data_IF_765705660269
#
_entry.id   IF_765705660269
#
_cell.length_a   1.000
_cell.length_b   1.000
_cell.length_c   1.000
_cell.angle_alpha   90.00
_cell.angle_beta   90.00
_cell.angle_gamma   90.00
#
_symmetry.space_group_name_H-M   'P 1'
#
loop_
_entity.id
_entity.type
_entity.pdbx_description
1 polymer ?
#
# COMPACT_ATOMS: atom_id res chain seq x y z
N UNK A 1 10.71 72.09 29.49
CA UNK A 1 11.86 71.36 29.87
C UNK A 1 11.35 70.38 31.37
N UNK A 2 11.33 68.96 31.04
CA UNK A 2 12.51 68.19 30.37
C UNK A 2 12.32 67.31 29.27
N UNK A 3 13.00 66.96 28.47
CA UNK A 3 13.39 65.90 27.73
C UNK A 3 14.08 64.97 28.14
N UNK A 4 13.27 63.34 27.82
CA UNK A 4 14.21 62.26 27.92
C UNK A 4 13.32 61.90 26.27
N UNK A 5 14.94 61.87 25.79
CA UNK A 5 14.93 60.86 24.78
C UNK A 5 15.72 59.79 25.23
N UNK A 6 15.56 58.24 24.65
CA UNK A 6 15.85 56.87 24.87
C UNK A 6 15.24 55.89 24.04
N UNK A 7 16.11 55.43 23.12
CA UNK A 7 15.78 54.19 22.19
C UNK A 7 16.33 53.25 22.68
N UNK A 8 14.84 52.47 23.45
CA UNK A 8 15.52 50.57 23.69
C UNK A 8 15.73 49.82 22.52
N UNK A 9 17.14 49.83 22.20
CA UNK A 9 17.40 49.10 21.77
C UNK A 9 17.81 47.41 21.80
N UNK A 10 16.45 46.58 20.81
CA UNK A 10 16.46 45.19 21.55
C UNK A 10 17.21 44.79 20.35
N UNK A 11 18.39 43.49 20.57
CA UNK A 11 19.03 42.94 19.56
C UNK A 11 18.65 41.48 20.16
N UNK A 12 18.77 40.57 19.36
CA UNK A 12 18.19 39.02 19.57
C UNK A 12 19.29 38.02 18.54
N UNK A 13 20.32 37.87 19.14
CA UNK A 13 21.01 36.85 17.74
C UNK A 13 20.72 35.17 18.58
N UNK A 14 20.31 34.64 17.81
CA UNK A 14 20.31 33.03 17.54
C UNK A 14 21.59 32.14 17.18
N UNK A 15 22.24 31.99 17.84
CA UNK A 15 23.46 30.75 17.57
C UNK A 15 23.52 29.44 17.87
N UNK A 16 23.53 28.82 16.68
CA UNK A 16 23.86 26.95 16.71
C UNK A 16 22.35 26.42 17.06
N UNK A 17 22.00 25.45 15.85
CA UNK A 17 21.19 24.59 16.15
C UNK A 17 21.72 22.76 16.19
N UNK A 18 21.76 22.03 16.77
CA UNK A 18 22.40 20.71 17.70
C UNK A 18 21.38 19.66 17.41
N UNK A 19 21.56 18.83 16.26
CA UNK A 19 20.79 17.67 16.05
C UNK A 19 21.35 16.00 16.57
N UNK A 20 21.16 16.16 17.96
CA UNK A 20 21.83 14.95 17.97
C UNK A 20 20.55 14.11 18.31
N UNK A 21 20.89 12.41 17.66
CA UNK A 21 19.96 11.26 17.51
C UNK A 21 20.84 10.34 18.56
N UNK A 22 19.91 9.98 19.24
CA UNK A 22 20.51 8.80 20.01
C UNK A 22 19.88 7.89 19.74
N UNK A 23 20.26 6.48 19.27
CA UNK A 23 20.00 5.22 18.65
C UNK A 23 19.02 4.85 20.01
N UNK A 24 18.17 5.03 19.98
CA UNK A 24 16.78 4.43 20.80
C UNK A 24 15.86 5.23 20.79
N UNK A 25 14.53 5.26 20.21
CA UNK A 25 13.76 5.89 19.62
C UNK A 25 13.75 7.02 19.27
N UNK A 26 13.32 7.89 18.02
CA UNK A 26 12.95 9.02 17.48
C UNK A 26 12.76 10.00 18.25
N UNK A 27 13.03 10.73 18.80
CA UNK A 27 13.03 12.18 19.56
C UNK A 27 14.18 12.83 19.12
N UNK A 28 13.30 13.77 18.39
CA UNK A 28 14.46 15.32 17.86
C UNK A 28 14.46 16.27 19.22
N UNK A 29 15.56 16.70 19.75
CA UNK A 29 15.39 17.48 20.62
C UNK A 29 16.01 19.04 20.04
N UNK A 30 14.86 19.99 19.95
CA UNK A 30 15.32 21.43 19.53
C UNK A 30 16.01 21.84 21.21
N UNK A 31 17.48 22.23 20.36
CA UNK A 31 17.97 23.28 21.63
C UNK A 31 18.38 25.10 21.12
N UNK A 32 17.52 25.89 21.56
CA UNK A 32 17.61 27.25 21.17
C UNK A 32 18.19 28.24 22.41
N UNK A 33 19.64 28.79 22.18
CA UNK A 33 20.02 29.74 22.46
C UNK A 33 19.55 31.68 22.27
N UNK A 34 19.15 31.88 23.35
CA UNK A 34 19.14 33.56 22.67
C UNK A 34 19.93 34.70 23.71
N UNK A 35 20.66 35.56 23.41
CA UNK A 35 21.30 36.53 24.30
C UNK A 35 20.66 38.14 23.99
N UNK A 36 20.03 38.78 25.31
CA UNK A 36 19.48 39.56 25.52
C UNK A 36 20.35 40.69 26.25
N UNK A 37 20.46 42.05 24.87
CA UNK A 37 21.16 42.72 25.69
C UNK A 37 20.49 44.40 25.74
N UNK A 38 20.86 44.93 27.00
CA UNK A 38 19.90 45.85 27.49
C UNK A 38 21.56 47.13 27.17
N UNK A 39 21.14 48.08 26.18
CA UNK A 39 22.00 48.79 26.36
C UNK A 39 21.28 50.29 27.26
N UNK A 40 21.54 50.22 28.55
CA UNK A 40 22.18 51.66 29.49
C UNK A 40 22.27 51.11 30.79
N UNK A 41 23.90 51.74 31.22
CA UNK A 41 24.22 51.36 32.25
C UNK A 41 24.86 49.76 32.86
N UNK A 42 25.93 49.78 33.16
CA UNK A 42 27.09 48.54 33.16
C UNK A 42 26.20 47.95 34.36
N UNK A 43 25.23 46.85 33.64
CA UNK A 43 24.74 45.73 34.39
C UNK A 43 24.91 44.74 33.91
N UNK A 44 25.97 43.51 33.61
CA UNK A 44 25.59 42.43 33.00
C UNK A 44 25.06 41.30 33.67
N UNK A 45 23.86 41.36 33.84
CA UNK A 45 23.11 40.34 34.33
C UNK A 45 22.70 38.74 33.47
N UNK A 46 23.53 38.12 34.01
CA UNK A 46 24.01 36.90 33.28
C UNK A 46 22.67 35.80 33.55
N UNK A 47 21.44 35.84 32.72
CA UNK A 47 20.01 35.21 32.92
C UNK A 47 21.11 33.37 32.29
N UNK A 48 20.78 32.86 32.85
CA UNK A 48 20.94 31.63 32.52
C UNK A 48 19.95 30.94 33.14
N UNK A 49 18.97 30.60 31.88
CA UNK A 49 17.58 30.14 32.16
C UNK A 49 18.12 28.58 31.70
N UNK A 50 17.67 27.86 32.82
CA UNK A 50 18.09 26.22 32.75
C UNK A 50 16.60 25.34 31.92
N UNK A 51 17.21 24.65 31.64
CA UNK A 51 16.18 24.40 30.24
C UNK A 51 15.21 23.15 30.78
N UNK A 52 14.21 23.28 29.89
CA UNK A 52 13.51 21.76 30.14
C UNK A 52 12.92 20.86 28.74
N UNK A 53 13.08 19.73 29.06
CA UNK A 53 13.05 18.75 27.34
C UNK A 53 11.66 18.80 27.20
N UNK A 54 11.11 19.56 26.20
CA UNK A 54 9.72 19.05 25.33
C UNK A 54 10.21 17.96 24.11
N UNK A 55 9.80 16.62 24.77
CA UNK A 55 9.83 15.63 23.95
C UNK A 55 8.38 15.31 23.05
N UNK A 56 8.97 15.71 21.48
CA UNK A 56 7.60 15.63 20.48
C UNK A 56 7.47 13.82 20.36
N UNK A 57 7.18 12.91 20.14
CA UNK A 57 6.93 11.81 19.32
C UNK A 57 6.15 11.77 18.79
N UNK A 58 7.43 11.79 17.05
CA UNK A 58 6.73 11.82 16.20
C UNK A 58 6.04 10.46 15.17
N UNK A 59 5.26 9.91 15.10
CA UNK A 59 4.69 8.74 14.47
C UNK A 59 3.36 9.90 13.32
N UNK A 60 4.17 9.80 12.27
CA UNK A 60 3.40 10.04 11.21
C UNK A 60 2.28 9.36 11.06
N UNK A 61 0.54 9.91 11.62
CA UNK A 61 -0.92 9.79 10.86
C UNK A 61 -1.69 11.33 11.84
N UNK A 62 -2.05 11.78 11.18
CA UNK A 62 -3.20 12.82 11.84
C UNK A 62 -3.00 13.70 13.30
N UNK A 63 -2.51 14.37 13.36
CA UNK A 63 -2.35 15.65 14.55
C UNK A 63 -3.26 16.04 14.03
N UNK A 64 -4.44 16.37 14.02
CA UNK A 64 -6.03 17.62 14.09
C UNK A 64 -5.74 18.51 15.17
N UNK A 65 -6.15 19.91 15.43
CA UNK A 65 -5.86 21.48 15.49
C UNK A 65 -6.21 21.22 17.03
N UNK A 66 -6.35 20.12 17.94
CA UNK A 66 -6.70 20.05 19.42
C UNK A 66 -5.33 19.61 20.09
N UNK A 67 -4.27 19.51 19.31
CA UNK A 67 -2.53 19.17 19.79
C UNK A 67 -2.20 20.44 19.93
N UNK A 68 -2.51 21.71 19.32
CA UNK A 68 -2.10 23.08 19.02
C UNK A 68 -2.49 23.92 20.02
N UNK A 69 -4.07 23.64 20.72
CA UNK A 69 -4.23 24.39 21.42
C UNK A 69 -4.51 23.65 22.80
N UNK A 70 -3.87 22.47 23.07
CA UNK A 70 -3.30 21.65 24.63
C UNK A 70 -1.67 22.50 24.63
N UNK A 71 -1.33 22.81 23.50
CA UNK A 71 0.17 23.22 23.86
C UNK A 71 0.04 24.53 24.70
N UNK A 72 -1.02 25.63 23.68
CA UNK A 72 -1.66 26.97 24.30
C UNK A 72 -1.82 26.75 25.77
N UNK A 73 -2.45 25.75 26.06
CA UNK A 73 -3.00 25.50 27.75
C UNK A 73 -1.94 25.82 28.54
N UNK A 74 -0.75 24.86 28.23
CA UNK A 74 0.53 24.28 29.08
C UNK A 74 1.40 25.61 28.84
N UNK A 75 1.09 26.05 28.02
CA UNK A 75 2.06 27.71 27.97
C UNK A 75 1.53 28.57 28.94
N UNK A 76 0.25 28.84 28.94
CA UNK A 76 -0.56 29.79 29.81
C UNK A 76 -0.52 29.89 31.38
N UNK A 77 -0.20 28.01 31.52
CA UNK A 77 -0.14 27.95 33.30
C UNK A 77 1.06 28.60 33.60
N UNK A 78 2.12 28.36 32.60
CA UNK A 78 3.52 28.45 33.44
C UNK A 78 3.92 30.11 33.38
N UNK A 79 2.87 31.00 33.18
CA UNK A 79 3.30 32.45 32.97
C UNK A 79 2.10 32.63 34.51
N UNK A 80 1.27 31.83 35.17
CA UNK A 80 0.43 32.12 36.04
C UNK A 80 1.40 31.08 38.02
N UNK A 81 1.99 30.57 37.03
CA UNK A 81 3.14 29.70 38.14
C UNK A 81 4.94 30.19 38.28
N UNK A 82 5.23 30.95 37.38
CA UNK A 82 6.17 32.18 37.59
C UNK A 82 5.83 32.86 38.30
N UNK A 83 4.35 33.45 38.29
CA UNK A 83 4.62 34.70 39.40
C UNK A 83 3.93 34.44 40.91
N UNK A 84 3.93 32.98 41.14
CA UNK A 84 3.64 32.30 42.32
C UNK A 84 4.89 32.76 43.02
N UNK A 85 6.10 32.04 42.42
CA UNK A 85 7.09 31.96 43.16
C UNK A 85 8.17 32.99 43.15
N UNK A 86 8.17 33.77 42.49
CA UNK A 86 9.56 34.99 42.75
C UNK A 86 8.69 36.32 43.07
N UNK A 87 7.66 36.64 44.04
CA UNK A 87 6.89 37.66 44.30
C UNK A 87 7.66 39.25 44.86
N UNK A 88 8.90 38.98 44.92
CA UNK A 88 9.73 39.99 45.80
C UNK A 88 11.15 40.73 44.72
N UNK A 89 10.47 41.22 43.69
CA UNK A 89 11.77 41.76 42.77
C UNK A 89 11.69 42.07 41.79
N UNK A 90 10.29 42.91 41.42
CA UNK A 90 9.15 43.34 40.57
C UNK A 90 9.12 44.73 41.29
N UNK A 91 9.83 45.78 41.47
CA UNK A 91 9.54 47.23 42.16
C UNK A 91 9.29 48.02 40.84
N UNK A 92 9.29 47.92 39.65
CA UNK A 92 9.36 48.43 38.37
C UNK A 92 8.21 47.78 37.46
N UNK A 93 6.92 48.69 37.40
CA UNK A 93 6.32 47.82 36.20
C UNK A 93 6.33 47.99 34.47
N UNK A 94 7.35 48.70 34.46
CA UNK A 94 7.79 48.13 32.89
C UNK A 94 8.90 47.17 32.40
N UNK A 95 9.22 46.49 33.63
CA UNK A 95 9.84 44.85 33.35
C UNK A 95 8.69 44.05 33.06
N UNK A 96 7.28 43.98 33.78
CA UNK A 96 6.45 43.30 33.49
C UNK A 96 5.72 43.43 31.90
N UNK A 97 5.74 44.72 31.59
CA UNK A 97 5.38 45.44 30.04
C UNK A 97 6.51 44.46 29.41
N UNK A 98 8.00 44.99 29.34
CA UNK A 98 8.96 44.42 29.24
C UNK A 98 8.80 42.72 28.53
N UNK A 99 8.50 42.10 29.29
CA UNK A 99 8.90 40.55 29.50
C UNK A 99 7.85 39.84 28.48
N UNK A 100 6.85 40.18 28.94
CA UNK A 100 5.35 40.14 28.17
C UNK A 100 5.10 40.49 26.88
N UNK A 101 5.76 41.59 26.23
CA UNK A 101 6.20 41.91 25.00
C UNK A 101 7.14 41.43 24.52
N UNK A 102 8.39 40.95 25.37
CA UNK A 102 9.63 39.86 24.97
C UNK A 102 8.96 38.75 24.59
N UNK A 103 7.74 37.89 25.58
CA UNK A 103 7.09 36.55 25.35
C UNK A 103 6.45 36.58 23.83
N UNK A 104 5.74 37.68 23.94
CA UNK A 104 4.81 37.91 22.61
C UNK A 104 5.24 38.11 21.37
N UNK A 105 6.80 38.60 21.74
CA UNK A 105 7.55 38.85 20.39
C UNK A 105 8.25 37.51 19.73
N UNK A 106 8.16 36.53 20.39
CA UNK A 106 9.06 35.30 20.25
C UNK A 106 7.89 34.36 20.04
N UNK A 107 6.92 34.32 20.58
CA UNK A 107 6.02 33.69 20.22
C UNK A 107 5.13 34.25 18.52
N UNK A 108 5.34 35.32 18.23
CA UNK A 108 5.02 35.66 16.82
C UNK A 108 6.15 35.76 16.16
N UNK A 109 7.35 35.39 15.97
CA UNK A 109 8.67 35.30 15.44
C UNK A 109 8.34 33.63 15.27
N UNK A 110 7.95 32.64 16.00
CA UNK A 110 8.04 31.41 15.87
C UNK A 110 6.92 31.17 14.80
N UNK A 111 5.83 31.39 15.02
CA UNK A 111 4.28 31.79 14.32
C UNK A 111 4.87 32.42 12.50
N UNK A 112 5.15 33.38 13.08
CA UNK A 112 5.48 34.13 11.30
C UNK A 112 6.76 33.72 10.75
N UNK A 113 7.76 32.55 11.48
CA UNK A 113 8.31 31.49 10.58
C UNK A 113 7.98 30.17 10.54
N UNK A 114 7.02 30.19 11.21
CA UNK A 114 6.18 28.59 10.86
C UNK A 114 5.60 29.01 9.51
N UNK A 115 4.79 29.82 9.25
CA UNK A 115 3.98 30.94 8.32
C UNK A 115 4.60 30.99 6.94
N UNK A 116 5.87 31.50 7.04
CA UNK A 116 6.93 31.90 6.24
C UNK A 116 7.63 30.25 5.66
N UNK A 117 8.04 29.43 6.53
CA UNK A 117 8.22 27.99 6.11
C UNK A 117 7.22 27.51 5.53
N UNK A 118 6.18 27.91 5.33
CA UNK A 118 4.76 27.62 4.08
C UNK A 118 4.95 28.44 2.91
N UNK A 119 5.73 29.39 2.51
CA UNK A 119 5.99 30.23 1.56
C UNK A 119 6.89 30.90 1.34
N UNK A 120 7.98 30.38 0.46
CA UNK A 120 8.58 30.85 -0.54
C UNK A 120 9.94 30.08 -1.20
N UNK A 121 9.53 30.16 -2.82
CA UNK A 121 10.44 29.77 -3.49
C UNK A 121 10.71 27.95 -3.97
N UNK A 122 9.77 27.75 -4.23
CA UNK A 122 10.16 26.04 -5.34
C UNK A 122 10.61 26.48 -6.71
N UNK A 123 12.16 26.87 -6.45
CA UNK A 123 13.05 26.83 -7.63
C UNK A 123 13.23 25.21 -7.90
N UNK A 124 12.47 25.29 -9.09
CA UNK A 124 12.46 23.69 -10.09
C UNK A 124 13.82 22.97 -9.58
N UNK A 125 12.99 21.74 -8.54
CA UNK A 125 13.21 20.70 -9.20
C UNK A 125 12.24 19.83 -8.92
N UNK A 126 11.76 18.76 -10.21
CA UNK A 126 10.83 18.19 -10.62
C UNK A 126 9.60 18.24 -9.88
N UNK A 127 8.82 18.82 -10.37
CA UNK A 127 7.38 18.62 -10.53
C UNK A 127 7.10 17.22 -11.22
N UNK A 128 6.55 16.37 -10.39
CA UNK A 128 5.47 15.14 -10.07
C UNK A 128 5.69 13.94 -11.12
N UNK A 129 6.00 13.05 -10.35
CA UNK A 129 5.74 11.57 -11.35
C UNK A 129 4.53 10.97 -10.98
N UNK A 130 3.82 11.95 -9.81
CA UNK A 130 2.61 11.06 -9.43
C UNK A 130 1.36 11.84 -9.14
N UNK A 131 1.52 13.35 -9.66
CA UNK A 131 0.52 13.96 -9.85
C UNK A 131 -0.76 14.68 -11.07
N UNK A 132 -0.73 13.79 -12.36
CA UNK A 132 -1.15 13.65 -13.10
C UNK A 132 -1.50 12.58 -13.59
N UNK A 133 -2.32 11.77 -12.99
CA UNK A 133 -2.97 10.15 -13.73
C UNK A 133 -4.15 10.96 -13.88
N UNK A 134 -4.83 10.34 -14.93
CA UNK A 134 -6.23 10.61 -15.21
C UNK A 134 -7.04 9.04 -14.12
N UNK A 135 -8.27 9.26 -13.79
CA UNK A 135 -8.72 8.01 -12.76
C UNK A 135 -8.63 7.00 -13.72
N UNK A 136 -7.95 6.33 -14.47
CA UNK A 136 -8.35 5.12 -15.14
C UNK A 136 -8.19 3.98 -14.03
N UNK A 137 -9.68 2.78 -14.08
CA UNK A 137 -9.01 1.83 -12.79
C UNK A 137 -8.22 0.95 -13.58
N UNK A 138 -7.08 0.22 -12.60
CA UNK A 138 -6.28 -0.40 -12.26
C UNK A 138 -6.70 -1.60 -11.75
N UNK A 139 -5.99 -2.93 -12.51
CA UNK A 139 -6.73 -4.16 -11.83
C UNK A 139 -5.27 -5.17 -11.67
N UNK A 140 -5.33 -5.83 -10.69
CA UNK A 140 -3.87 -6.69 -9.94
C UNK A 140 -5.21 -8.30 -9.78
N UNK A 141 -4.56 -8.93 -10.62
CA UNK A 141 -4.46 -10.46 -10.42
C UNK A 141 -3.84 -11.27 -9.54
N UNK A 142 -3.84 -11.64 -8.42
CA UNK A 142 -2.86 -12.63 -8.09
C UNK A 142 -3.01 -13.97 -7.48
N UNK A 143 -2.87 -14.77 -8.47
CA UNK A 143 -2.58 -16.23 -8.66
C UNK A 143 -1.62 -17.03 -7.50
N UNK A 144 -1.82 -17.62 -6.17
CA UNK A 144 -1.66 -18.35 -5.56
C UNK A 144 -1.71 -20.08 -5.88
N UNK A 145 -0.70 -20.61 -6.36
CA UNK A 145 -0.71 -21.82 -7.01
C UNK A 145 -1.24 -22.49 -5.84
N UNK A 146 -1.68 -24.32 -6.42
CA UNK A 146 -2.15 -25.02 -5.69
C UNK A 146 -2.39 -25.02 -4.00
N UNK A 147 -2.71 -24.19 -3.60
CA UNK A 147 -3.44 -24.26 -2.47
C UNK A 147 -4.82 -24.30 -2.12
N UNK A 148 -5.98 -24.06 -2.68
CA UNK A 148 -6.92 -25.20 -3.02
C UNK A 148 -8.00 -23.64 -1.73
N UNK A 149 -8.73 -24.42 -1.39
CA UNK A 149 -9.45 -23.81 0.07
C UNK A 149 -8.39 -23.31 0.95
N UNK A 150 -7.44 -23.76 1.04
CA UNK A 150 -6.51 -23.35 2.49
C UNK A 150 -6.35 -22.18 3.23
N UNK A 151 -6.50 -21.61 2.66
CA UNK A 151 -6.47 -20.26 3.21
C UNK A 151 -7.54 -19.73 4.59
N UNK A 152 -8.60 -20.70 4.15
CA UNK A 152 -9.94 -20.92 5.42
C UNK A 152 -9.14 -21.88 6.76
N UNK A 153 -8.09 -22.42 6.78
CA UNK A 153 -7.65 -22.82 7.47
C UNK A 153 -6.19 -22.28 7.95
N UNK A 154 -5.85 -21.62 7.52
CA UNK A 154 -4.31 -21.09 7.40
C UNK A 154 -4.04 -19.35 7.65
N UNK A 155 -3.69 -19.04 8.90
CA UNK A 155 -2.79 -17.65 9.32
C UNK A 155 -2.38 -17.00 7.98
N UNK A 156 -3.26 -16.40 7.49
CA UNK A 156 -2.70 -15.65 5.92
C UNK A 156 -3.29 -14.15 5.78
N UNK A 157 -2.03 -13.23 6.53
CA UNK A 157 -2.71 -11.83 6.69
C UNK A 157 -3.13 -10.98 5.84
N UNK A 158 -1.89 -11.38 4.80
CA UNK A 158 -2.19 -10.88 3.45
C UNK A 158 -3.10 -10.87 2.57
N UNK A 159 -3.29 -12.20 2.32
CA UNK A 159 -4.75 -12.51 1.56
C UNK A 159 -5.64 -12.06 2.47
N UNK A 160 -6.12 -12.09 3.75
CA UNK A 160 -7.29 -11.38 4.72
C UNK A 160 -7.44 -10.04 4.26
N UNK A 161 -6.44 -9.26 4.26
CA UNK A 161 -6.50 -8.12 3.81
C UNK A 161 -7.60 -7.63 2.70
N UNK A 162 -7.62 -8.42 2.06
CA UNK A 162 -8.39 -8.77 0.89
C UNK A 162 -9.88 -9.61 1.23
N UNK A 163 -9.89 -10.51 2.23
CA UNK A 163 -10.91 -11.09 2.24
C UNK A 163 -11.95 -9.91 3.40
N UNK A 164 -11.01 -9.45 4.01
CA UNK A 164 -11.86 -8.35 5.23
C UNK A 164 -12.14 -6.69 4.64
N UNK A 165 -11.70 -7.09 3.45
CA UNK A 165 -11.65 -5.64 2.61
C UNK A 165 -12.61 -5.59 1.07
N UNK A 166 -13.15 -6.65 0.71
CA UNK A 166 -13.73 -6.91 -0.32
C UNK A 166 -14.75 -7.76 -0.47
N UNK A 167 -15.48 -8.51 -1.25
CA UNK A 167 -16.29 -9.85 -1.85
C UNK A 167 -14.88 -11.51 -1.44
N UNK A 168 -15.68 -12.14 -0.60
CA UNK A 168 -14.76 -13.34 -0.86
C UNK A 168 -15.91 -15.06 -0.65
N UNK A 169 -15.20 -15.87 -0.73
CA UNK A 169 -15.67 -17.22 -0.77
C UNK A 169 -14.19 -17.90 -0.83
N UNK A 170 -14.38 -19.27 -0.34
CA UNK A 170 -13.69 -20.23 0.05
C UNK A 170 -13.76 -21.46 -0.32
N UNK A 171 -15.55 -21.44 -1.31
CA UNK A 171 -15.55 -22.79 -2.32
C UNK A 171 -16.01 -22.36 -3.34
N UNK A 172 -14.83 -21.55 -3.98
CA UNK A 172 -15.19 -21.07 -5.38
C UNK A 172 -15.03 -22.58 -5.89
N UNK A 173 -15.17 -23.08 -6.82
CA UNK A 173 -15.16 -23.85 -8.18
C UNK A 173 -14.10 -23.53 -9.28
N UNK A 174 -13.12 -24.43 -9.07
CA UNK A 174 -12.18 -24.26 -10.29
C UNK A 174 -12.65 -25.53 -11.94
N UNK A 175 -12.19 -25.36 -12.70
CA UNK A 175 -12.49 -26.44 -13.87
C UNK A 175 -11.76 -27.79 -14.53
N UNK A 176 -11.98 -28.53 -14.94
CA UNK A 176 -11.43 -29.97 -14.86
C UNK A 176 -11.04 -30.06 -16.30
N UNK A 177 -9.99 -30.70 -16.51
CA UNK A 177 -9.12 -31.62 -14.88
C UNK A 177 -8.41 -30.12 -14.32
N UNK A 178 -7.97 -30.48 -13.21
CA UNK A 178 -7.68 -29.49 -12.38
C UNK A 178 -6.03 -28.85 -12.57
N UNK A 179 -5.64 -29.17 -13.78
CA UNK A 179 -4.04 -29.25 -14.42
C UNK A 179 -4.06 -27.66 -14.11
N UNK A 180 -2.35 -27.19 -13.77
CA UNK A 180 -2.73 -25.60 -13.94
C UNK A 180 -2.55 -24.84 -14.91
N UNK A 181 -2.08 -25.56 -16.10
CA UNK A 181 -2.11 -24.87 -17.62
C UNK A 181 -3.69 -24.55 -18.18
N UNK A 182 -4.56 -25.76 -17.55
CA UNK A 182 -6.24 -25.99 -17.60
C UNK A 182 -6.49 -24.66 -17.22
N UNK A 183 -6.46 -24.19 -15.89
CA UNK A 183 -6.79 -23.74 -15.12
C UNK A 183 -6.30 -22.21 -15.22
N UNK A 184 -5.16 -21.86 -15.41
CA UNK A 184 -4.82 -20.43 -15.25
C UNK A 184 -4.78 -20.25 -16.60
N UNK A 185 -5.21 -20.94 -17.34
CA UNK A 185 -6.02 -20.35 -19.05
C UNK A 185 -7.77 -20.28 -18.82
N UNK A 186 -8.27 -21.14 -18.43
CA UNK A 186 -9.47 -21.19 -18.17
C UNK A 186 -9.87 -19.40 -17.36
N UNK A 187 -9.04 -19.41 -16.13
CA UNK A 187 -8.69 -18.00 -15.37
C UNK A 187 -8.87 -16.68 -16.44
N UNK A 188 -7.76 -16.99 -17.52
CA UNK A 188 -7.04 -15.75 -18.12
C UNK A 188 -8.39 -15.81 -19.10
N UNK A 189 -8.83 -16.46 -19.76
CA UNK A 189 -10.10 -16.66 -20.93
C UNK A 189 -11.21 -16.85 -20.52
N UNK A 190 -12.09 -16.86 -19.95
CA UNK A 190 -12.68 -17.16 -18.70
C UNK A 190 -13.52 -18.30 -19.61
N UNK A 191 -13.69 -19.44 -20.23
CA UNK A 191 -13.90 -20.67 -20.98
C UNK A 191 -13.33 -21.72 -20.26
N UNK A 192 -13.87 -22.52 -20.52
CA UNK A 192 -13.36 -24.05 -19.91
C UNK A 192 -12.30 -24.48 -21.01
N UNK A 193 -11.67 -25.43 -20.56
CA UNK A 193 -10.62 -26.23 -21.29
C UNK A 193 -11.05 -26.40 -22.33
N UNK A 194 -12.09 -27.28 -22.84
CA UNK A 194 -12.44 -27.80 -23.75
C UNK A 194 -12.58 -26.70 -24.94
N UNK A 195 -12.75 -25.09 -24.64
CA UNK A 195 -12.51 -24.35 -25.69
C UNK A 195 -11.46 -23.71 -25.89
N UNK A 196 -10.78 -23.04 -24.39
CA UNK A 196 -9.19 -23.09 -24.83
C UNK A 196 -7.80 -23.74 -25.48
N UNK A 197 -8.04 -25.20 -24.98
CA UNK A 197 -7.79 -26.22 -25.85
C UNK A 197 -6.18 -26.33 -25.43
N UNK A 198 -5.81 -25.83 -24.12
CA UNK A 198 -4.41 -25.37 -23.53
C UNK A 198 -4.54 -26.68 -22.41
N UNK A 199 -3.18 -27.12 -22.43
CA UNK A 199 -2.81 -28.51 -21.92
C UNK A 199 -1.57 -28.96 -21.18
N UNK A 200 -2.07 -29.12 -19.99
CA UNK A 200 -0.13 -28.77 -19.26
C UNK A 200 0.22 -29.98 -19.54
N UNK A 201 0.11 -31.22 -20.42
CA UNK A 201 0.83 -32.13 -21.39
C UNK A 201 0.90 -32.09 -22.60
N UNK A 202 0.33 -31.26 -23.54
CA UNK A 202 0.07 -31.21 -24.29
C UNK A 202 0.67 -29.82 -25.49
N UNK A 203 0.81 -28.93 -24.69
CA UNK A 203 1.25 -27.88 -25.69
C UNK A 203 2.88 -27.32 -25.58
N UNK A 204 2.58 -27.05 -27.18
CA UNK A 204 3.92 -26.52 -27.82
C UNK A 204 4.11 -25.76 -28.51
N UNK A 205 3.03 -24.60 -28.37
CA UNK A 205 3.02 -22.96 -29.21
C UNK A 205 2.21 -22.32 -28.38
N UNK A 206 2.80 -20.97 -28.78
CA UNK A 206 1.95 -19.75 -28.04
C UNK A 206 0.55 -19.84 -28.17
N UNK A 207 -0.12 -19.20 -27.04
CA UNK A 207 -1.72 -18.76 -27.95
C UNK A 207 -2.03 -18.78 -28.89
N UNK A 208 -2.83 -18.65 -29.36
CA UNK A 208 -3.19 -18.05 -31.02
C UNK A 208 -3.97 -16.86 -30.86
N UNK A 209 -3.39 -16.12 -31.32
CA UNK A 209 -3.44 -14.29 -31.06
C UNK A 209 -5.21 -14.32 -32.00
N UNK A 210 -5.56 -15.35 -33.14
CA UNK A 210 -6.76 -15.26 -33.58
C UNK A 210 -8.19 -16.07 -32.63
N UNK A 211 -7.63 -16.90 -31.99
CA UNK A 211 -8.36 -17.87 -31.23
C UNK A 211 -9.78 -17.09 -30.92
N UNK A 212 -10.50 -17.40 -31.17
CA UNK A 212 -12.19 -17.43 -30.43
C UNK A 212 -12.39 -17.24 -29.10
N UNK A 213 -11.28 -17.59 -28.32
CA UNK A 213 -11.64 -17.12 -26.62
C UNK A 213 -10.45 -16.39 -26.30
N UNK A 214 -10.95 -14.92 -26.75
CA UNK A 214 -9.38 -13.82 -26.00
C UNK A 214 -9.47 -14.20 -24.90
N UNK A 215 -7.72 -13.47 -24.18
CA UNK A 215 -7.81 -13.51 -22.64
C UNK A 215 -8.07 -12.15 -22.35
N UNK A 216 -8.71 -12.16 -21.00
CA UNK A 216 -8.60 -10.83 -20.75
C UNK A 216 -7.65 -9.44 -21.08
N UNK A 217 -6.43 -9.88 -21.39
CA UNK A 217 -5.41 -9.07 -21.61
C UNK A 217 -5.99 -8.32 -23.15
N UNK A 218 -6.12 -9.56 -24.32
CA UNK A 218 -6.78 -9.15 -25.38
C UNK A 218 -8.01 -8.74 -25.52
N UNK A 219 -8.87 -8.63 -24.51
CA UNK A 219 -9.55 -7.87 -24.50
C UNK A 219 -9.60 -6.61 -23.91
N UNK A 220 -8.67 -6.00 -23.50
CA UNK A 220 -8.48 -4.75 -23.17
C UNK A 220 -7.51 -4.31 -23.61
N UNK A 221 -6.86 -4.97 -24.69
CA UNK A 221 -5.75 -4.20 -25.57
C UNK A 221 -6.83 -3.91 -26.53
N UNK A 222 -7.67 -4.68 -27.39
CA UNK A 222 -8.35 -4.83 -28.21
C UNK A 222 -9.05 -2.99 -28.10
N UNK A 223 -9.53 -2.83 -26.87
CA UNK A 223 -10.35 -1.66 -26.60
C UNK A 223 -9.93 -0.53 -26.10
N UNK A 224 -8.72 -0.51 -25.14
CA UNK A 224 -7.31 0.54 -25.24
C UNK A 224 -6.25 -0.34 -25.41
N UNK A 225 -5.68 0.06 -26.94
CA UNK A 225 -4.30 -0.20 -27.91
C UNK A 225 -3.17 0.49 -26.76
N UNK A 226 -3.78 1.73 -25.67
CA UNK A 226 -2.36 2.37 -24.60
C UNK A 226 -2.43 2.10 -23.68
N UNK A 227 -3.55 1.09 -23.17
CA UNK A 227 -3.26 0.31 -21.96
C UNK A 227 -1.42 -0.58 -21.66
N UNK A 228 -1.37 -0.07 -20.51
CA UNK A 228 -0.24 -0.97 -19.73
C UNK A 228 -0.82 -1.87 -19.45
N UNK A 229 0.02 -3.06 -19.82
CA UNK A 229 -0.48 -4.65 -19.32
C UNK A 229 0.90 -5.64 -19.06
N UNK A 230 0.86 -6.19 -17.74
CA UNK A 230 2.27 -6.82 -17.46
C UNK A 230 1.59 -8.44 -17.12
N UNK A 231 2.42 -9.37 -16.93
CA UNK A 231 2.48 -10.64 -16.34
C UNK A 231 3.82 -11.24 -15.69
N UNK A 232 3.58 -11.48 -14.59
CA UNK A 232 4.67 -11.68 -13.26
C UNK A 232 4.59 -13.45 -13.20
N UNK A 233 5.50 -14.28 -13.38
CA UNK A 233 5.06 -15.36 -13.08
C UNK A 233 6.04 -16.57 -12.50
N UNK A 234 6.08 -17.46 -11.92
CA UNK A 234 6.83 -17.82 -11.23
C UNK A 234 7.09 -19.03 -11.98
N UNK A 235 6.02 -19.85 -12.74
CA UNK A 235 5.99 -20.82 -13.62
C UNK A 235 5.67 -20.40 -15.13
N UNK A 236 6.61 -20.37 -15.87
CA UNK A 236 7.08 -19.44 -17.06
C UNK A 236 6.16 -20.07 -18.53
N UNK A 237 5.51 -21.28 -18.08
CA UNK A 237 4.41 -22.17 -18.84
C UNK A 237 3.50 -20.72 -19.55
N UNK A 238 3.24 -20.47 -18.13
CA UNK A 238 1.89 -19.01 -18.51
C UNK A 238 2.21 -18.23 -19.38
N UNK A 239 3.30 -17.23 -19.49
CA UNK A 239 3.64 -16.04 -20.33
C UNK A 239 4.34 -17.19 -21.52
N UNK A 240 4.90 -18.47 -21.94
CA UNK A 240 4.65 -18.75 -23.19
C UNK A 240 3.69 -19.09 -24.06
N UNK A 241 2.78 -19.85 -23.27
CA UNK A 241 1.60 -20.89 -23.38
C UNK A 241 -0.03 -20.00 -23.44
N UNK A 242 0.02 -19.62 -22.72
CA UNK A 242 -1.65 -18.92 -22.19
C UNK A 242 -1.69 -17.42 -22.51
N UNK A 243 -0.75 -16.44 -22.82
CA UNK A 243 -1.22 -15.33 -22.83
C UNK A 243 -0.73 -15.09 -24.35
N UNK A 244 -1.17 -14.06 -25.39
CA UNK A 244 -1.41 -14.00 -26.32
C UNK A 244 -0.09 -12.59 -26.51
N UNK A 245 0.93 -13.58 -27.67
CA UNK A 245 2.43 -12.52 -27.53
C UNK A 245 2.42 -11.13 -28.28
N UNK A 246 1.47 -11.33 -29.11
CA UNK A 246 1.21 -10.08 -30.48
C UNK A 246 0.26 -8.58 -29.90
N UNK A 247 -0.19 -9.02 -28.25
CA UNK A 247 -0.51 -8.06 -27.90
C UNK A 247 -0.14 -6.99 -27.13
N UNK A 248 1.21 -7.14 -26.73
CA UNK A 248 1.79 -6.12 -25.97
C UNK A 248 2.23 -6.02 -24.81
N UNK A 249 1.99 -7.09 -24.18
CA UNK A 249 2.06 -7.57 -22.99
C UNK A 249 3.40 -7.67 -22.37
N UNK A 250 3.97 -7.31 -21.13
CA UNK A 250 4.99 -7.25 -20.80
C UNK A 250 5.03 -8.14 -19.92
N UNK A 251 6.11 -9.36 -20.47
CA UNK A 251 5.94 -10.35 -19.38
C UNK A 251 6.91 -10.44 -18.59
N UNK A 252 7.11 -11.27 -17.64
CA UNK A 252 8.19 -11.32 -16.59
C UNK A 252 8.10 -12.97 -15.73
N UNK A 253 9.23 -13.49 -16.59
CA UNK A 253 9.00 -15.04 -15.64
C UNK A 253 10.31 -15.19 -14.67
N UNK A 254 10.48 -15.52 -13.47
CA UNK A 254 11.35 -15.24 -12.27
C UNK A 254 11.45 -16.24 -11.71
N UNK A 255 12.71 -16.66 -11.01
CA UNK A 255 12.56 -18.07 -10.37
C UNK A 255 12.08 -18.05 -8.61
N UNK A 256 12.03 -16.83 -8.62
CA UNK A 256 11.53 -16.62 -7.08
C UNK A 256 10.46 -15.75 -6.84
N UNK A 257 9.72 -15.74 -5.70
CA UNK A 257 8.55 -14.91 -5.04
C UNK A 257 8.94 -13.46 -4.79
N UNK A 258 10.34 -13.73 -4.81
CA UNK A 258 11.24 -12.47 -4.09
C UNK A 258 11.44 -11.64 -5.23
N UNK A 259 12.09 -12.58 -6.47
CA UNK A 259 12.42 -12.31 -7.60
C UNK A 259 11.20 -11.36 -8.58
N UNK A 260 10.14 -11.84 -8.62
CA UNK A 260 9.15 -11.00 -9.05
C UNK A 260 8.51 -9.95 -8.13
N UNK A 261 8.91 -9.56 -6.64
CA UNK A 261 8.29 -8.62 -6.29
C UNK A 261 9.33 -7.85 -6.66
N UNK A 262 11.02 -7.54 -6.32
CA UNK A 262 11.92 -6.90 -6.75
C UNK A 262 11.89 -6.33 -8.69
N UNK A 263 10.79 -6.77 -8.95
CA UNK A 263 11.18 -6.99 -10.54
C UNK A 263 9.58 -5.91 -10.69
N UNK A 264 8.63 -5.88 -10.04
CA UNK A 264 7.29 -5.50 -10.08
C UNK A 264 7.48 -4.11 -9.69
N UNK A 265 8.68 -3.97 -8.58
CA UNK A 265 8.93 -2.80 -7.42
C UNK A 265 9.39 -1.69 -8.84
N UNK A 266 10.43 -2.40 -9.40
CA UNK A 266 11.05 -1.47 -10.62
C UNK A 266 9.95 -0.96 -12.06
N UNK A 267 8.83 -1.91 -11.74
CA UNK A 267 8.11 -2.00 -12.99
C UNK A 267 7.49 -0.57 -12.50
N UNK A 268 6.36 -0.88 -11.61
CA UNK A 268 5.20 0.40 -11.16
C UNK A 268 6.07 1.34 -10.82
N UNK A 269 7.42 1.74 -10.90
CA UNK A 269 7.88 3.27 -10.80
C UNK A 269 8.21 4.06 -12.18
N UNK A 270 8.24 2.53 -13.58
CA UNK A 270 8.00 3.32 -14.53
C UNK A 270 7.17 3.66 -15.52
N UNK A 271 6.12 2.53 -14.77
CA UNK A 271 4.96 2.25 -15.56
C UNK A 271 3.29 1.94 -14.21
N UNK A 272 2.55 3.01 -15.08
CA UNK A 272 1.07 3.10 -14.90
C UNK A 272 0.00 1.90 -15.55
N UNK A 273 0.30 0.58 -15.40
CA UNK A 273 -0.27 -0.38 -15.53
C UNK A 273 -1.85 -0.26 -15.33
N UNK A 274 -2.79 -0.99 -16.41
CA UNK A 274 -3.97 -0.75 -16.29
C UNK A 274 -4.50 -2.37 -15.47
N UNK A 275 -3.47 -3.19 -16.33
CA UNK A 275 -3.93 -4.98 -15.21
C UNK A 275 -2.21 -5.63 -15.53
N UNK A 276 -2.47 -5.73 -14.08
CA UNK A 276 -1.55 -7.16 -13.84
C UNK A 276 -1.50 -8.41 -13.86
N UNK A 277 -1.17 -9.35 -13.75
CA UNK A 277 -1.31 -10.69 -13.73
C UNK A 277 -0.12 -10.90 -12.74
N UNK A 278 -0.13 -11.91 -11.59
CA UNK A 278 0.81 -12.81 -11.38
C UNK A 278 0.30 -14.16 -10.87
N UNK A 279 1.60 -15.02 -10.65
CA UNK A 279 1.08 -16.41 -10.35
C UNK A 279 2.69 -16.69 -9.55
N UNK A 280 2.28 -16.73 -8.18
CA UNK A 280 3.42 -17.99 -7.24
C UNK A 280 3.26 -19.26 -6.85
N UNK A 281 4.80 -19.47 -6.81
CA UNK A 281 4.26 -21.32 -7.37
C UNK A 281 4.81 -21.86 -6.69
N UNK A 282 5.60 -21.68 -5.61
CA UNK A 282 6.09 -22.13 -4.53
C UNK A 282 5.18 -23.26 -3.19
N UNK A 283 3.77 -23.06 -3.58
CA UNK A 283 2.79 -23.64 -2.56
C UNK A 283 2.51 -24.60 -2.97
N UNK A 284 2.26 -24.84 -4.65
CA UNK A 284 1.90 -26.36 -5.23
C UNK A 284 3.32 -26.93 -5.24
N UNK A 285 4.52 -26.23 -5.63
CA UNK A 285 5.72 -27.39 -5.45
C UNK A 285 5.71 -27.90 -3.80
N UNK A 286 5.43 -27.04 -2.76
CA UNK A 286 5.46 -27.50 -1.85
C UNK A 286 4.39 -28.76 -1.17
N UNK A 287 3.07 -28.80 -2.28
CA UNK A 287 2.04 -29.66 -2.19
C UNK A 287 2.50 -30.96 -2.60
N UNK A 288 3.44 -30.76 -3.70
CA UNK A 288 4.15 -31.92 -4.61
C UNK A 288 4.68 -32.69 -3.81
N UNK A 289 6.14 -31.60 -2.84
CA UNK A 289 6.66 -32.38 -2.39
C UNK A 289 6.82 -33.13 -0.98
N UNK A 290 5.65 -32.66 -0.63
CA UNK A 290 5.45 -32.77 0.73
C UNK A 290 3.63 -32.67 1.40
N UNK A 291 3.28 -32.84 0.03
CA UNK A 291 1.54 -33.17 0.16
C UNK A 291 0.72 -32.11 0.64
N UNK A 292 -0.56 -32.01 -0.49
CA UNK A 292 -1.20 -31.16 -0.20
C UNK A 292 -1.81 -31.13 1.06
N UNK A 293 -2.47 -29.84 1.45
CA UNK A 293 -2.76 -29.59 3.00
C UNK A 293 -1.85 -30.16 4.22
N UNK A 294 -0.48 -30.47 3.33
CA UNK A 294 0.26 -30.77 4.95
C UNK A 294 0.70 -29.74 5.55
N UNK A 295 1.54 -29.77 7.06
CA UNK A 295 2.10 -28.54 7.59
C UNK A 295 3.00 -28.45 6.99
N UNK A 296 3.66 -28.78 6.01
CA UNK A 296 5.06 -28.06 5.43
C UNK A 296 4.16 -27.17 3.99
N UNK A 297 3.56 -27.38 3.36
CA UNK A 297 3.04 -26.57 2.61
C UNK A 297 1.67 -25.75 3.63
N UNK A 298 1.74 -26.09 4.75
CA UNK A 298 0.82 -24.61 5.54
C UNK A 298 2.30 -23.99 5.71
N UNK A 299 3.02 -24.05 6.03
CA UNK A 299 4.59 -23.51 6.08
C UNK A 299 4.61 -22.60 5.27
N UNK A 300 4.76 -23.00 4.04
CA UNK A 300 5.23 -22.30 2.45
C UNK A 300 4.09 -21.26 2.25
N UNK A 301 2.64 -22.18 2.40
CA UNK A 301 1.63 -20.67 2.46
C UNK A 301 2.10 -19.30 3.26
N UNK A 302 1.96 -19.79 4.28
CA UNK A 302 2.30 -18.27 5.11
C UNK A 302 3.53 -18.03 4.95
N UNK A 303 4.74 -18.17 4.15
CA UNK A 303 5.77 -17.26 3.43
C UNK A 303 5.28 -16.95 2.18
N UNK A 304 4.40 -17.50 1.31
CA UNK A 304 3.68 -16.75 0.26
C UNK A 304 3.25 -15.88 0.72
N UNK A 305 2.19 -15.73 1.39
CA UNK A 305 1.38 -14.54 2.20
C UNK A 305 1.92 -13.72 2.49
N UNK A 306 3.62 -13.48 3.36
CA UNK A 306 4.29 -12.61 2.55
C UNK A 306 4.72 -12.05 2.06
N UNK A 307 4.66 -12.41 0.74
CA UNK A 307 4.44 -12.49 -0.71
C UNK A 307 3.70 -11.15 -1.30
N UNK A 308 2.51 -11.72 -1.29
CA UNK A 308 1.31 -11.37 -1.22
C UNK A 308 0.78 -9.80 -0.90
N UNK A 309 1.34 -9.86 0.47
CA UNK A 309 0.89 -9.19 1.66
C UNK A 309 2.03 -7.18 0.73
N UNK A 310 3.09 -8.10 0.48
CA UNK A 310 4.28 -7.05 0.30
C UNK A 310 3.48 -6.18 -1.18
N UNK A 311 3.46 -7.32 -1.75
CA UNK A 311 2.55 -6.76 -3.72
C UNK A 311 1.46 -6.29 -3.45
N UNK A 312 0.36 -6.02 -2.23
CA UNK A 312 -0.58 -5.43 -1.75
C UNK A 312 -0.01 -4.22 -1.31
N UNK A 313 0.81 -4.29 -0.60
CA UNK A 313 1.66 -2.51 0.14
C UNK A 313 2.31 -1.79 -1.20
N UNK A 314 2.86 -2.32 -2.21
CA UNK A 314 3.49 -2.02 -3.24
C UNK A 314 2.41 -1.52 -4.26
N UNK A 315 1.45 -2.16 -4.50
CA UNK A 315 -0.15 -1.35 -5.23
C UNK A 315 -1.02 -0.60 -4.59
N UNK A 316 -1.22 -0.90 -3.26
CA UNK A 316 -1.46 0.57 -2.33
C UNK A 316 -1.05 1.61 -2.43
N UNK A 317 0.72 2.08 -2.53
CA UNK A 317 1.19 2.97 -2.54
C UNK A 317 0.98 3.59 -3.64
N UNK A 318 0.69 2.87 -5.25
CA UNK A 318 0.78 3.63 -5.92
C UNK A 318 -1.28 4.07 -6.29
N UNK A 319 -1.69 3.10 -5.90
CA UNK A 319 -3.15 3.36 -5.86
C UNK A 319 -4.11 2.45 -5.23
N UNK A 320 -4.77 3.05 -4.36
CA UNK A 320 -5.48 1.94 -3.14
C UNK A 320 -6.64 2.33 -3.25
N UNK A 321 -7.69 2.55 -4.57
CA UNK A 321 -8.84 2.17 -5.34
C UNK A 321 -8.73 1.22 -6.15
N UNK A 322 -7.55 0.59 -6.62
CA UNK A 322 -7.42 -0.46 -8.05
C UNK A 322 -8.33 -1.74 -7.46
N UNK A 323 -8.82 -2.75 -8.30
CA UNK A 323 -9.23 -3.80 -8.15
C UNK A 323 -7.78 -4.82 -7.74
N UNK A 324 -8.24 -5.57 -6.98
CA UNK A 324 -6.95 -6.55 -6.22
C UNK A 324 -8.17 -7.33 -6.25
N UNK A 325 -7.97 -8.48 -6.76
CA UNK A 325 -8.22 -10.20 -6.86
C UNK A 325 -7.17 -11.48 -6.45
N UNK A 326 -7.52 -12.39 -5.97
CA UNK A 326 -6.64 -13.23 -5.19
C UNK A 326 -7.10 -14.38 -5.47
N UNK A 327 -6.70 -15.43 -5.38
CA UNK A 327 -7.57 -17.00 -5.46
C UNK A 327 -6.35 -17.62 -6.33
N UNK A 328 -6.66 -19.63 -5.67
CA UNK A 328 -5.80 -20.52 -6.01
C UNK A 328 -6.48 -20.73 -7.60
N UNK A 329 -5.21 -21.62 -8.15
CA UNK A 329 -5.88 -22.28 -9.65
C UNK A 329 -6.40 -23.57 -9.34
N UNK A 330 -5.77 -24.17 -8.27
CA UNK A 330 -6.38 -25.81 -7.59
C UNK A 330 -6.00 -26.24 -6.38
N UNK A 331 -6.65 -26.96 -5.97
CA UNK A 331 -6.56 -27.45 -4.71
C UNK A 331 -5.53 -28.49 -4.74
N UNK A 332 -5.47 -29.93 -4.33
CA UNK A 332 -4.48 -31.00 -4.39
C UNK A 332 -4.65 -32.08 -3.30
N UNK A 333 -4.36 -33.34 -3.27
CA UNK A 333 -4.53 -34.37 -2.31
C UNK A 333 -5.56 -34.91 -2.54
N UNK A 334 -6.40 -34.95 -3.00
CA UNK A 334 -7.69 -35.30 -3.50
C UNK A 334 -7.98 -36.82 -3.71
N UNK A 335 -6.77 -37.79 -5.01
CA UNK A 335 -7.11 -38.83 -5.07
C UNK A 335 -5.57 -39.75 -4.80
N UNK A 336 -4.47 -38.61 -4.78
CA UNK A 336 -2.61 -39.23 -4.34
C UNK A 336 -2.55 -37.84 -3.46
N UNK A 337 -1.75 -37.74 -2.48
CA UNK A 337 -1.97 -36.91 -1.49
C UNK A 337 -0.75 -35.24 -2.15
N UNK A 338 0.03 -36.16 -2.83
CA UNK A 338 1.22 -35.46 -2.98
C UNK A 338 1.06 -34.95 -5.00
N UNK A 339 -0.52 -35.32 -5.43
CA UNK A 339 -0.89 -34.82 -6.73
C UNK A 339 -2.19 -34.25 -6.25
N UNK A 340 -2.62 -33.44 -8.06
CA UNK A 340 -4.07 -32.84 -8.19
C UNK A 340 -4.00 -33.42 -9.96
N UNK A 341 -4.99 -32.86 -9.96
CA UNK A 341 -6.11 -33.36 -11.13
C UNK A 341 -7.54 -33.97 -11.64
N UNK A 342 -7.40 -34.64 -10.18
CA UNK A 342 -8.56 -35.28 -9.82
C UNK A 342 -10.51 -34.39 -9.92
N UNK A 343 -11.55 -35.15 -9.73
CA UNK A 343 -12.50 -34.72 -9.34
C UNK A 343 -13.03 -34.23 -8.15
N UNK A 344 -11.71 -34.83 -7.16
CA UNK A 344 -12.18 -34.47 -5.72
C UNK A 344 -12.37 -33.28 -5.35
N UNK A 345 -13.41 -33.12 -4.50
CA UNK A 345 -13.63 -31.90 -3.84
C UNK A 345 -12.47 -31.01 -3.70
N UNK A 346 -11.11 -31.32 -2.82
CA UNK A 346 -9.56 -31.41 -2.46
C UNK A 346 -8.80 -30.63 -3.70
N UNK A 347 -9.22 -31.46 -4.53
CA UNK A 347 -8.69 -30.42 -5.88
C UNK A 347 -9.60 -29.24 -6.52
N UNK A 348 -10.30 -29.23 -6.39
CA UNK A 348 -11.84 -28.44 -7.25
C UNK A 348 -12.12 -27.51 -6.47
N UNK A 349 -11.65 -27.46 -4.80
CA UNK A 349 -12.73 -26.09 -4.02
C UNK A 349 -11.10 -25.38 -3.93
N UNK A 350 -11.87 -23.99 -4.48
CA UNK A 350 -10.83 -23.02 -3.82
C UNK A 350 -10.64 -21.83 -3.34
N UNK A 351 -10.12 -20.93 -2.45
CA UNK A 351 -10.20 -19.55 -2.43
C UNK A 351 -10.49 -18.26 -3.69
N UNK A 352 -11.14 -17.81 -3.39
CA UNK A 352 -11.48 -16.79 -4.19
C UNK A 352 -12.05 -15.37 -3.56
N UNK A 353 -11.16 -14.27 -3.75
CA UNK A 353 -11.68 -12.72 -3.03
C UNK A 353 -11.36 -11.58 -3.73
N UNK A 354 -11.96 -10.77 -4.12
CA UNK A 354 -11.27 -9.35 -4.71
C UNK A 354 -12.22 -8.36 -3.81
N UNK A 355 -11.30 -7.44 -3.54
CA UNK A 355 -11.35 -5.84 -3.38
C UNK A 355 -11.32 -4.40 -4.20
N UNK A 356 -11.67 -3.71 -4.40
CA UNK A 356 -11.56 -2.78 -5.09
C UNK A 356 -12.70 -1.53 -4.37
N UNK A 357 -12.73 -0.11 -5.50
CA UNK A 357 -13.43 1.00 -5.27
C UNK A 357 -14.66 0.50 -6.02
N UNK A 358 -16.03 0.80 -5.22
CA UNK A 358 -17.55 0.50 -5.10
C UNK A 358 -17.74 -1.25 -4.58
N UNK A 359 -16.70 -2.16 -4.81
CA UNK A 359 -16.95 -3.49 -4.15
C UNK A 359 -17.27 -3.53 -2.59
N UNK A 360 -18.61 -4.47 -2.39
CA UNK A 360 -18.91 -4.71 -0.81
C UNK A 360 -17.63 -5.10 0.20
N UNK A 361 -17.63 -4.63 1.27
CA UNK A 361 -16.71 -5.06 2.32
C UNK A 361 -16.84 -6.56 3.14
N UNK A 362 -16.48 -7.19 3.28
CA UNK A 362 -16.25 -8.18 4.10
C UNK A 362 -18.12 -9.14 3.43
N UNK A 363 -17.89 -9.58 2.79
CA UNK A 363 -19.09 -9.94 2.23
C UNK A 363 -19.21 -11.32 1.45
N UNK A 364 -19.42 -12.62 2.17
CA UNK A 364 -19.16 -13.97 1.51
C UNK A 364 -19.88 -13.71 0.33
N UNK A 365 -19.60 -14.11 -1.34
CA UNK A 365 -20.33 -14.83 -1.82
C UNK A 365 -20.83 -15.98 -2.45
N UNK A 366 -21.42 -16.34 -3.36
CA UNK A 366 -21.43 -18.27 -3.30
C UNK A 366 -21.81 -18.68 -5.00
N UNK A 367 -21.73 -19.48 -5.46
CA UNK A 367 -21.34 -20.05 -6.75
C UNK A 367 -20.41 -19.10 -7.66
N UNK A 368 -19.14 -19.00 -7.04
CA UNK A 368 -18.07 -18.66 -7.85
C UNK A 368 -17.74 -19.63 -8.83
N UNK A 369 -17.05 -19.54 -9.78
CA UNK A 369 -16.66 -20.08 -10.65
C UNK A 369 -15.21 -19.41 -11.16
N UNK A 370 -14.37 -20.52 -10.98
CA UNK A 370 -12.52 -19.23 -11.49
C UNK A 370 -13.33 -18.62 -12.92
N UNK A 371 -13.89 -19.00 -13.78
CA UNK A 371 -14.42 -18.48 -14.99
C UNK A 371 -14.93 -17.27 -14.74
N UNK A 372 -15.18 -16.91 -13.75
CA UNK A 372 -15.87 -15.24 -13.23
C UNK A 372 -15.12 -14.06 -13.20
N UNK A 373 -13.60 -15.21 -12.98
CA UNK A 373 -12.32 -14.02 -12.37
C UNK A 373 -12.23 -12.90 -14.09
N UNK A 374 -12.37 -13.32 -15.16
CA UNK A 374 -11.64 -12.09 -16.32
C UNK A 374 -13.66 -11.28 -16.16
N UNK A 375 -14.51 -12.33 -16.31
CA UNK A 375 -15.33 -11.50 -16.39
C UNK A 375 -15.64 -10.62 -14.90
N UNK A 376 -14.97 -10.23 -14.14
CA UNK A 376 -15.16 -9.28 -12.84
C UNK A 376 -13.94 -8.18 -13.24
N UNK A 377 -13.06 -8.52 -13.96
CA UNK A 377 -12.02 -7.69 -13.99
C UNK A 377 -12.22 -6.92 -15.39
N UNK A 378 -13.03 -7.08 -16.28
CA UNK A 378 -13.47 -6.95 -17.35
C UNK A 378 -14.68 -5.60 -17.22
N UNK A 379 -15.46 -6.03 -16.06
CA UNK A 379 -16.29 -5.07 -15.42
C UNK A 379 -16.13 -4.30 -14.70
N UNK A 380 -14.68 -4.34 -13.56
CA UNK A 380 -14.00 -3.46 -13.41
C UNK A 380 -13.45 -2.30 -14.06
N UNK A 381 -12.89 -2.79 -14.86
CA UNK A 381 -12.00 -1.65 -16.17
C UNK A 381 -13.28 -1.18 -16.90
N UNK A 382 -14.44 -1.48 -16.58
CA UNK A 382 -15.78 -1.01 -17.70
C UNK A 382 -15.35 -1.64 -19.59
N UNK A 383 -14.41 -2.48 -19.15
CA UNK A 383 -14.47 -3.14 -20.98
C UNK A 383 -15.61 -4.28 -21.03
N UNK A 384 -16.18 -4.45 -22.26
CA UNK A 384 -17.37 -5.41 -23.16
C UNK A 384 -16.40 -6.53 -22.47
N UNK A 385 -17.50 -7.51 -21.96
CA UNK A 385 -16.75 -8.68 -22.03
C UNK A 385 -16.57 -9.78 -23.81
N UNK A 386 -15.94 -10.35 -23.53
CA UNK A 386 -15.56 -11.01 -24.93
C UNK A 386 -17.30 -12.12 -24.68
N UNK A 387 -17.81 -12.27 -26.33
CA UNK A 387 -18.77 -13.09 -26.03
C UNK A 387 -18.88 -14.66 -25.35
N UNK A 388 -18.01 -14.74 -26.24
CA UNK A 388 -17.28 -16.23 -25.61
C UNK A 388 -17.16 -17.13 -24.43
N UNK A 389 -16.65 -15.75 -23.57
CA UNK A 389 -16.96 -16.25 -21.98
C UNK A 389 -18.41 -16.64 -21.42
N UNK A 390 -17.77 -17.11 -20.61
CA UNK A 390 -18.66 -17.88 -20.00
C UNK A 390 -18.99 -17.92 -18.52
N UNK A 391 -17.98 -17.22 -17.51
CA UNK A 391 -17.96 -16.47 -16.59
C UNK A 391 -19.26 -15.01 -16.28
N UNK A 392 -19.24 -15.34 -15.16
CA UNK A 392 -20.57 -14.73 -14.31
C UNK A 392 -19.90 -13.15 -13.12
N UNK A 393 -20.98 -12.45 -13.10
CA UNK A 393 -20.40 -11.41 -11.86
C UNK A 393 -21.05 -12.04 -10.69
N UNK A 394 -20.57 -12.53 -9.84
CA UNK A 394 -20.73 -13.18 -8.17
C UNK A 394 -22.18 -12.44 -7.90
N UNK A 395 -22.61 -13.18 -7.34
CA UNK A 395 -23.91 -12.76 -6.35
C UNK A 395 -23.61 -12.77 -5.20
N UNK A 396 -24.46 -11.84 -4.14
CA UNK A 396 -24.13 -12.20 -2.58
C UNK A 396 -24.76 -13.24 -2.22
N UNK A 397 -24.42 -13.98 -1.89
CA UNK A 397 -24.96 -15.33 -0.76
C UNK A 397 -26.31 -14.83 0.29
N UNK A 398 -27.52 -15.60 -0.79
CA UNK A 398 -28.67 -15.41 0.76
C UNK A 398 -28.39 -15.31 1.87
N UNK A 399 -28.95 -14.72 2.46
CA UNK A 399 -28.51 -14.54 4.04
C UNK A 399 -30.06 -15.78 4.62
#
# INVERSE_FOLDING_TARGET
MLRFSGDIGLSVSVSNFWKTSSNLSRRVVFIFQARLKITHSNFFIHYMVTWYNIIIDYKFKKLESETINKCNHILVKFDILFFMIYPQQIKRPHYIIALSVFTGLVCLVTIAKFSSASTTKRTNLNKNIFDSRPAHRCAFIIGVDGVGSLPSQVETPGIHRVVNNGIYTFSAETVSPTFSAECWSSLLHGVTPDQHKVSTFGQNRAYPSDSQCPSIFRVLHEQNPSAIMASFVNWKFINDFIIEHDIGVKLFSMKTEEELINKFSEFVNENDPTLVFFQLDNTDTAGHYFGFFSERQRKQLMKTDETVNELINIIEKVDNTSLILIQADHGGGGENPSSHGSDSPLDKLIFWTAKGEGIPKHQEVSAVSMLDTAMIVAEYLRLKPASTWSGKVPKPSSA
#
